data_IF_250609102768
#
_entry.id   IF_250609102768
#
_cell.length_a   1.000
_cell.length_b   1.000
_cell.length_c   1.000
_cell.angle_alpha   90.00
_cell.angle_beta   90.00
_cell.angle_gamma   90.00
#
_symmetry.space_group_name_H-M   'P 1'
#
loop_
_entity.id
_entity.type
_entity.pdbx_description
1 polymer ?
#
# COMPACT_ATOMS: atom_id res chain seq x y z
N UNK A 1 -5.81 8.89 -24.03
CA UNK A 1 -6.65 10.04 -23.58
C UNK A 1 -6.01 11.27 -23.40
N UNK A 2 -7.22 12.55 -23.34
CA UNK A 2 -6.52 14.03 -23.32
C UNK A 2 -5.61 13.91 -22.08
N UNK A 3 -5.08 14.81 -22.35
CA UNK A 3 -3.83 15.20 -21.48
C UNK A 3 -4.57 15.89 -19.98
N UNK A 4 -5.46 16.66 -19.90
CA UNK A 4 -6.18 17.55 -19.00
C UNK A 4 -7.06 15.97 -18.27
N UNK A 5 -7.76 15.13 -19.00
CA UNK A 5 -8.44 13.97 -17.96
C UNK A 5 -7.23 13.61 -17.16
N UNK A 6 -5.95 12.68 -17.88
CA UNK A 6 -5.42 12.81 -16.97
C UNK A 6 -4.49 12.67 -16.16
N UNK A 7 -4.28 14.07 -16.15
CA UNK A 7 -4.20 15.18 -14.29
C UNK A 7 -5.28 15.11 -13.42
N UNK A 8 -6.34 15.35 -13.94
CA UNK A 8 -7.82 15.36 -12.98
C UNK A 8 -7.89 14.25 -12.38
N UNK A 9 -7.52 12.90 -12.57
CA UNK A 9 -7.08 11.35 -12.30
C UNK A 9 -6.10 11.14 -11.49
N UNK A 10 -5.16 11.66 -12.03
CA UNK A 10 -3.75 11.75 -11.35
C UNK A 10 -3.90 12.47 -9.79
N UNK A 11 -4.47 14.00 -9.70
CA UNK A 11 -4.91 14.56 -8.41
C UNK A 11 -5.85 14.26 -7.51
N UNK A 12 -6.89 13.37 -7.94
CA UNK A 12 -8.07 12.76 -7.07
C UNK A 12 -7.28 11.53 -6.84
N UNK A 13 -5.96 11.08 -7.26
CA UNK A 13 -5.42 9.63 -6.17
C UNK A 13 -4.52 10.35 -5.55
N UNK A 14 -3.75 11.30 -5.60
CA UNK A 14 -3.02 11.82 -4.80
C UNK A 14 -3.80 12.53 -3.57
N UNK A 15 -4.92 13.02 -3.85
CA UNK A 15 -5.94 12.97 -2.59
C UNK A 15 -6.27 12.18 -1.63
N UNK A 16 -6.64 11.07 -2.57
CA UNK A 16 -6.91 9.99 -1.75
C UNK A 16 -5.77 9.29 -1.05
N UNK A 17 -4.55 9.29 -1.41
CA UNK A 17 -3.35 8.80 -0.75
C UNK A 17 -2.91 9.44 0.15
N UNK A 18 -3.08 11.27 0.34
CA UNK A 18 -3.55 11.94 1.33
C UNK A 18 -4.19 11.71 2.50
N UNK A 19 -5.45 11.40 2.45
CA UNK A 19 -6.60 10.93 2.96
C UNK A 19 -6.25 9.68 3.38
N UNK A 20 -5.54 8.36 3.02
CA UNK A 20 -5.31 7.22 3.68
C UNK A 20 -3.98 7.62 4.56
N UNK A 21 -2.72 8.59 4.05
CA UNK A 21 -1.90 8.33 5.03
C UNK A 21 -2.02 9.22 6.08
N UNK A 22 -3.31 10.45 6.41
CA UNK A 22 -3.52 11.34 7.48
C UNK A 22 -4.09 10.13 8.09
N UNK A 23 -5.28 9.61 7.66
CA UNK A 23 -6.27 8.58 8.42
C UNK A 23 -5.62 7.37 9.61
N UNK A 24 -4.63 6.96 8.97
CA UNK A 24 -3.92 5.72 9.83
C UNK A 24 -3.02 6.53 10.98
N UNK A 25 -2.38 7.27 10.92
CA UNK A 25 -1.51 7.65 11.99
C UNK A 25 -2.83 8.32 13.34
N UNK A 26 -3.46 9.17 12.57
CA UNK A 26 -4.49 10.02 13.26
C UNK A 26 -5.40 9.43 14.34
N UNK A 27 -6.30 7.94 13.78
CA UNK A 27 -7.20 7.82 14.44
C UNK A 27 -6.10 6.57 15.30
N UNK A 28 -5.36 6.07 15.33
CA UNK A 28 -4.29 5.45 16.51
C UNK A 28 -4.06 6.32 17.52
N UNK A 29 -2.84 7.59 17.33
CA UNK A 29 -2.87 8.73 17.98
C UNK A 29 -4.23 9.39 19.15
N UNK A 30 -5.80 9.06 18.34
CA UNK A 30 -6.57 9.67 19.38
C UNK A 30 -6.83 8.52 19.74
N UNK A 31 -6.86 6.86 19.59
CA UNK A 31 -6.96 5.85 20.75
C UNK A 31 -6.00 5.77 21.36
N UNK A 32 -5.02 6.17 21.52
CA UNK A 32 -3.89 5.96 22.62
C UNK A 32 -3.93 7.12 23.50
N UNK A 33 -4.34 8.35 23.24
CA UNK A 33 -4.51 9.28 23.75
C UNK A 33 -6.31 9.15 24.91
N UNK A 34 -7.26 8.46 23.70
CA UNK A 34 -8.39 8.01 24.91
C UNK A 34 -8.25 6.72 25.74
N UNK A 35 -7.00 5.95 25.84
CA UNK A 35 -7.31 5.00 26.78
C UNK A 35 -7.33 3.42 26.22
N UNK A 36 -7.56 3.74 24.54
CA UNK A 36 -7.49 2.37 23.90
C UNK A 36 -7.07 1.33 23.81
N UNK A 37 -6.70 -0.09 24.06
CA UNK A 37 -6.09 -0.85 23.80
C UNK A 37 -5.35 -0.78 22.47
N UNK A 38 -3.72 -1.12 22.85
CA UNK A 38 -3.18 -0.95 21.09
C UNK A 38 -3.42 -2.66 20.20
N UNK A 39 -3.68 -3.52 20.99
CA UNK A 39 -4.55 -4.55 20.86
C UNK A 39 -6.02 -4.54 19.46
N UNK A 40 -6.87 -3.52 19.95
CA UNK A 40 -8.27 -3.56 19.98
C UNK A 40 -7.85 -2.31 18.55
N UNK A 41 -7.21 -1.52 18.52
CA UNK A 41 -6.50 -0.36 17.46
C UNK A 41 -5.73 -0.86 16.47
N UNK A 42 -5.20 -1.90 16.54
CA UNK A 42 -4.66 -3.03 15.50
C UNK A 42 -5.46 -3.49 14.62
N UNK A 43 -6.96 -4.21 15.49
CA UNK A 43 -7.71 -4.58 14.80
C UNK A 43 -8.36 -3.96 13.94
N UNK A 44 -8.67 -2.29 14.85
CA UNK A 44 -9.68 -1.37 14.14
C UNK A 44 -8.91 -0.66 12.53
N UNK A 45 -7.78 -0.85 12.82
CA UNK A 45 -6.93 -0.34 11.39
C UNK A 45 -7.33 -1.51 10.09
N UNK A 46 -7.39 -2.77 10.60
CA UNK A 46 -7.49 -4.01 9.40
C UNK A 46 -8.89 -3.59 9.08
N UNK A 47 -9.80 -2.33 9.39
CA UNK A 47 -10.97 -2.59 8.77
C UNK A 47 -11.33 -1.93 7.33
N UNK A 48 -10.15 -0.84 7.49
CA UNK A 48 -10.51 -0.43 5.30
C UNK A 48 -10.06 -1.38 4.49
N UNK A 49 -8.95 -1.92 5.44
CA UNK A 49 -8.23 -3.55 4.23
C UNK A 49 -9.26 -4.30 4.18
N UNK A 50 -9.90 -4.54 5.14
CA UNK A 50 -11.67 -5.42 5.03
C UNK A 50 -12.30 -5.50 3.63
N UNK A 51 -12.31 -3.97 3.72
CA UNK A 51 -13.73 -3.41 2.78
C UNK A 51 -12.74 -3.12 1.12
N UNK A 52 -11.44 -2.98 1.55
CA UNK A 52 -10.66 -3.21 0.09
C UNK A 52 -11.03 -4.64 -0.55
N UNK A 53 -11.11 -5.52 0.57
CA UNK A 53 -11.33 -7.05 0.33
C UNK A 53 -12.14 -7.42 -0.35
N UNK A 54 -13.22 -7.10 0.21
CA UNK A 54 -14.63 -7.56 0.64
C UNK A 54 -15.39 -6.81 -1.18
N UNK A 55 -15.03 -5.75 -1.59
CA UNK A 55 -15.82 -5.00 -2.54
C UNK A 55 -15.13 -5.61 -3.93
N UNK A 56 -13.33 -5.86 -3.69
CA UNK A 56 -12.63 -6.16 -4.77
C UNK A 56 -13.47 -7.00 -5.88
N UNK A 57 -14.17 -8.27 -5.78
CA UNK A 57 -14.90 -8.90 -6.69
C UNK A 57 -15.80 -8.82 -7.30
N UNK A 58 -16.47 -7.51 -6.77
CA UNK A 58 -17.70 -6.91 -7.39
C UNK A 58 -17.61 -5.63 -7.96
N UNK A 59 -16.45 -5.71 -8.34
CA UNK A 59 -16.24 -3.76 -9.17
C UNK A 59 -16.29 -3.96 -10.88
N UNK A 60 -16.15 -5.30 -11.23
CA UNK A 60 -15.86 -5.44 -12.42
C UNK A 60 -17.67 -4.89 -13.06
N UNK A 61 -18.31 -5.47 -12.97
CA UNK A 61 -20.05 -5.76 -13.19
C UNK A 61 -20.34 -4.20 -12.84
N UNK A 62 -20.04 -3.32 -12.04
CA UNK A 62 -20.23 -1.93 -11.93
C UNK A 62 -19.90 -0.83 -13.01
N UNK A 63 -19.05 -1.46 -13.18
CA UNK A 63 -17.71 -1.17 -14.08
C UNK A 63 -18.27 -0.95 -15.83
N UNK A 64 -18.59 -2.23 -16.16
CA UNK A 64 -19.39 -2.22 -17.16
C UNK A 64 -20.38 -1.53 -17.48
N UNK A 65 -21.25 -1.80 -16.64
CA UNK A 65 -22.50 -1.06 -16.58
C UNK A 65 -22.61 0.41 -16.47
N UNK A 66 -21.84 0.78 -15.51
CA UNK A 66 -22.28 2.70 -14.95
C UNK A 66 -21.02 3.47 -15.89
N UNK A 67 -20.05 3.21 -16.63
CA UNK A 67 -19.17 3.48 -16.85
C UNK A 67 -17.75 3.90 -15.95
N UNK A 68 -16.82 4.46 -16.28
CA UNK A 68 -15.70 4.90 -15.54
C UNK A 68 -15.83 6.17 -14.54
N UNK A 69 -16.26 7.06 -15.51
CA UNK A 69 -16.41 8.16 -14.27
C UNK A 69 -17.78 7.65 -13.37
N UNK A 70 -18.63 7.46 -13.43
CA UNK A 70 -19.53 6.92 -12.22
C UNK A 70 -18.94 6.41 -11.30
N UNK A 71 -18.58 5.22 -11.63
CA UNK A 71 -17.59 4.38 -10.83
C UNK A 71 -16.80 4.94 -9.43
N UNK A 72 -16.23 6.15 -10.36
CA UNK A 72 -14.93 7.04 -9.75
C UNK A 72 -15.60 7.79 -8.39
N UNK A 73 -16.89 8.55 -9.23
CA UNK A 73 -17.86 9.37 -8.47
C UNK A 73 -18.36 8.78 -7.15
N UNK A 74 -18.61 7.56 -7.33
CA UNK A 74 -19.63 6.48 -6.22
C UNK A 74 -18.29 6.16 -5.41
N UNK A 75 -17.63 5.51 -5.81
CA UNK A 75 -16.16 5.90 -4.67
C UNK A 75 -15.72 6.74 -3.85
N UNK A 76 -15.78 8.03 -4.55
CA UNK A 76 -15.12 9.45 -3.64
C UNK A 76 -16.11 9.87 -2.79
N UNK A 77 -17.73 9.68 -3.39
CA UNK A 77 -18.21 9.85 -2.85
C UNK A 77 -18.83 9.44 -1.50
N UNK A 78 -18.49 7.73 -0.91
CA UNK A 78 -18.54 7.11 -0.16
C UNK A 78 -17.32 7.75 0.65
N UNK A 79 -15.97 8.15 0.43
CA UNK A 79 -14.79 8.21 1.12
C UNK A 79 -15.31 9.62 1.57
N UNK A 80 -16.55 10.48 0.88
CA UNK A 80 -16.05 11.74 1.45
C UNK A 80 -17.59 12.24 2.67
N UNK A 81 -18.24 11.35 2.27
CA UNK A 81 -19.75 11.54 3.43
C UNK A 81 -19.15 10.44 4.18
N UNK A 82 -17.89 9.37 4.43
CA UNK A 82 -17.51 8.60 5.68
C UNK A 82 -16.44 9.62 6.76
N UNK A 83 -15.49 10.33 5.84
CA UNK A 83 -14.83 11.59 6.57
C UNK A 83 -15.65 12.63 6.95
N UNK A 84 -16.59 13.30 6.42
CA UNK A 84 -17.42 14.33 7.05
C UNK A 84 -17.86 13.81 8.42
N UNK A 85 -18.56 12.90 8.30
CA UNK A 85 -19.50 12.29 9.89
C UNK A 85 -18.52 11.15 10.63
N UNK A 86 -17.22 11.19 10.43
CA UNK A 86 -16.56 10.56 11.45
C UNK A 86 -16.69 11.69 12.94
N UNK A 87 -16.72 12.96 13.35
CA UNK A 87 -16.57 13.63 14.35
C UNK A 87 -17.90 13.36 14.78
N UNK A 88 -18.87 13.19 14.15
CA UNK A 88 -20.42 12.85 15.09
C UNK A 88 -20.23 11.86 16.06
N UNK A 89 -19.19 11.10 16.37
CA UNK A 89 -19.49 10.12 17.15
C UNK A 89 -18.39 9.41 17.64
N UNK A 90 -17.55 9.01 18.84
CA UNK A 90 -16.28 8.81 19.24
C UNK A 90 -16.40 7.13 19.18
N UNK A 91 -17.73 6.64 19.25
CA UNK A 91 -18.00 4.99 19.24
C UNK A 91 -17.10 4.24 18.14
N UNK A 92 -16.08 3.27 19.17
CA UNK A 92 -14.54 2.40 18.36
C UNK A 92 -15.84 1.62 16.75
N UNK A 93 -17.33 1.44 17.48
CA UNK A 93 -17.74 0.19 15.84
C UNK A 93 -17.94 1.27 14.73
N UNK A 94 -18.90 2.30 15.39
CA UNK A 94 -19.23 3.73 14.45
C UNK A 94 -18.25 3.77 13.43
N UNK A 95 -17.07 4.05 13.98
CA UNK A 95 -15.49 4.26 13.64
C UNK A 95 -14.88 3.23 12.77
N UNK A 96 -14.77 2.20 13.27
CA UNK A 96 -14.99 0.88 12.26
C UNK A 96 -15.61 0.75 11.05
N UNK A 97 -16.94 0.98 11.48
CA UNK A 97 -17.43 1.25 9.98
C UNK A 97 -17.09 2.13 9.20
N UNK A 98 -16.96 3.28 9.60
CA UNK A 98 -16.37 4.48 8.30
C UNK A 98 -15.08 3.85 7.85
N UNK A 99 -14.30 3.71 8.50
CA UNK A 99 -13.35 2.73 8.16
C UNK A 99 -13.52 1.98 7.34
N UNK A 100 -13.96 0.90 7.28
CA UNK A 100 -14.65 -0.12 6.12
C UNK A 100 -15.11 0.63 5.18
N UNK A 101 -15.85 1.38 5.07
CA UNK A 101 -16.63 2.24 4.24
C UNK A 101 -15.46 3.11 3.41
N UNK A 102 -14.80 3.80 3.92
CA UNK A 102 -13.46 4.33 3.42
C UNK A 102 -12.76 3.47 2.58
N UNK A 103 -12.18 2.29 3.13
CA UNK A 103 -11.28 1.05 2.45
C UNK A 103 -12.40 0.75 1.03
N UNK A 104 -13.49 0.48 0.91
CA UNK A 104 -14.82 0.27 -0.03
C UNK A 104 -14.70 1.41 -1.02
N UNK A 105 -14.68 2.73 -0.53
CA UNK A 105 -14.37 3.59 -1.60
C UNK A 105 -14.04 4.07 -2.05
N UNK A 106 -12.60 3.82 -1.39
CA UNK A 106 -11.08 4.44 -1.91
C UNK A 106 -10.80 3.17 -3.10
N UNK A 107 -11.68 1.94 -2.61
CA UNK A 107 -10.62 0.93 -3.72
C UNK A 107 -11.49 0.84 -4.50
N UNK A 108 -12.88 1.28 -4.93
CA UNK A 108 -14.30 2.02 -5.97
C UNK A 108 -12.90 2.71 -6.68
N UNK A 109 -12.95 3.72 -6.24
CA UNK A 109 -12.10 4.78 -6.69
C UNK A 109 -10.62 4.47 -7.06
N UNK A 110 -9.48 4.05 -6.92
CA UNK A 110 -8.58 3.54 -7.48
C UNK A 110 -8.40 2.08 -8.71
N UNK A 111 -9.34 1.31 -8.73
CA UNK A 111 -9.71 0.46 -9.66
C UNK A 111 -10.49 1.13 -10.66
N UNK A 112 -11.44 2.03 -10.83
CA UNK A 112 -11.98 3.02 -11.45
C UNK A 112 -11.20 3.82 -12.34
N UNK A 113 -10.12 4.28 -11.54
CA UNK A 113 -9.05 5.81 -12.40
C UNK A 113 -7.99 4.79 -12.69
N UNK A 114 -7.58 3.44 -12.00
CA UNK A 114 -6.47 3.25 -12.76
C UNK A 114 -6.56 2.05 -13.85
N UNK A 115 -8.06 1.44 -14.07
CA UNK A 115 -8.31 0.47 -15.31
C UNK A 115 -8.17 1.81 -16.50
N UNK A 116 -9.36 2.85 -16.14
CA UNK A 116 -9.33 4.10 -17.17
C UNK A 116 -8.35 4.49 -17.48
N UNK A 117 -7.05 4.74 -16.80
CA UNK A 117 -5.56 5.41 -17.29
C UNK A 117 -5.20 3.97 -18.12
N UNK A 118 -5.52 2.68 -17.67
CA UNK A 118 -4.41 1.62 -18.45
C UNK A 118 -4.85 1.41 -19.94
N UNK A 119 -6.45 1.92 -19.46
CA UNK A 119 -7.36 1.62 -21.24
C UNK A 119 -7.15 2.60 -21.94
N UNK A 120 -7.21 3.61 -21.52
CA UNK A 120 -7.25 4.95 -22.33
C UNK A 120 -5.57 5.68 -22.57
N UNK A 121 -4.70 4.85 -22.29
CA UNK A 121 -3.23 5.28 -22.68
C UNK A 121 -2.49 4.44 -23.67
N UNK A 122 -2.17 5.36 -24.79
CA UNK A 122 -1.35 4.73 -25.91
C UNK A 122 -0.19 3.46 -25.59
N UNK A 123 0.08 2.50 -26.37
CA UNK A 123 0.90 1.82 -25.68
C UNK A 123 2.09 2.07 -25.63
N UNK A 124 2.61 2.83 -25.99
CA UNK A 124 3.93 3.43 -26.17
C UNK A 124 4.08 4.11 -24.39
N UNK A 125 3.12 4.84 -23.68
CA UNK A 125 3.20 5.56 -22.74
C UNK A 125 2.19 4.94 -21.57
N UNK A 126 1.90 4.02 -21.73
CA UNK A 126 0.97 3.27 -20.73
C UNK A 126 1.86 2.65 -19.47
N UNK A 127 2.80 2.52 -19.63
CA UNK A 127 3.72 2.02 -18.25
C UNK A 127 4.29 3.57 -17.21
N UNK A 128 4.76 4.61 -18.45
CA UNK A 128 4.53 6.01 -17.42
C UNK A 128 3.69 6.28 -17.28
N UNK A 129 2.36 6.01 -17.51
CA UNK A 129 1.17 6.77 -16.80
C UNK A 129 0.96 6.22 -15.51
N UNK A 130 1.39 4.63 -15.72
CA UNK A 130 0.62 3.75 -14.82
C UNK A 130 1.66 4.42 -13.50
N UNK A 131 3.19 4.57 -13.36
CA UNK A 131 3.92 4.78 -13.04
C UNK A 131 3.41 6.51 -12.05
N UNK A 132 2.91 7.08 -13.42
CA UNK A 132 2.74 8.83 -12.65
C UNK A 132 1.92 8.53 -11.56
N UNK A 133 0.90 7.37 -11.53
CA UNK A 133 -0.12 7.56 -11.28
C UNK A 133 0.27 6.78 -9.94
N UNK A 134 0.99 5.88 -9.79
CA UNK A 134 1.18 5.19 -8.62
C UNK A 134 2.56 6.46 -7.51
N UNK A 135 2.94 7.10 -8.31
CA UNK A 135 3.61 8.18 -7.57
C UNK A 135 2.88 9.00 -7.05
N UNK A 136 2.03 9.47 -7.72
CA UNK A 136 0.54 10.31 -7.43
C UNK A 136 0.65 10.25 -6.00
N UNK A 137 -0.26 8.57 -5.78
CA UNK A 137 -0.48 7.85 -4.73
C UNK A 137 0.43 8.17 -3.54
N UNK A 138 1.71 7.63 -3.86
CA UNK A 138 2.84 7.87 -3.12
C UNK A 138 3.15 9.18 -1.98
N UNK A 139 3.17 10.06 -3.21
CA UNK A 139 3.00 11.58 -2.85
C UNK A 139 1.94 11.94 -1.82
N UNK A 140 0.84 11.58 -1.97
CA UNK A 140 -0.03 12.08 -1.54
C UNK A 140 -0.26 11.75 -0.24
N UNK A 141 -0.11 10.45 -0.21
CA UNK A 141 0.14 9.25 1.17
C UNK A 141 1.54 9.76 2.16
N UNK A 142 2.36 10.70 1.23
CA UNK A 142 3.52 10.53 2.26
C UNK A 142 3.28 11.98 2.81
N UNK A 143 2.60 12.62 1.90
CA UNK A 143 2.05 14.21 2.61
C UNK A 143 0.75 14.36 4.23
N UNK A 144 0.19 13.28 3.52
CA UNK A 144 -0.79 13.12 4.64
C UNK A 144 -0.59 13.22 6.11
N UNK A 145 0.34 12.30 6.51
CA UNK A 145 0.79 12.91 8.53
C UNK A 145 1.18 13.81 8.64
N UNK A 146 1.58 14.68 7.77
CA UNK A 146 1.76 16.28 7.86
C UNK A 146 0.71 16.94 8.73
N UNK A 147 -0.61 16.33 8.18
CA UNK A 147 -1.31 16.98 8.31
C UNK A 147 -2.19 16.75 10.06
N UNK A 148 -1.39 15.25 10.76
CA UNK A 148 -1.57 15.34 11.86
C UNK A 148 -2.04 15.89 12.91
N UNK A 149 -1.07 17.26 13.61
CA UNK A 149 -1.38 17.66 14.24
C UNK A 149 -2.10 18.84 14.18
N UNK A 150 -2.87 19.05 12.98
CA UNK A 150 -4.40 19.63 13.65
C UNK A 150 -4.97 19.25 14.38
N UNK A 151 -4.53 17.74 14.57
CA UNK A 151 -5.58 17.82 16.31
C UNK A 151 -5.49 18.44 17.39
N UNK A 152 -4.72 18.98 17.75
CA UNK A 152 -3.98 19.47 18.41
C UNK A 152 -4.84 20.92 18.68
N UNK A 153 -5.61 21.54 17.41
CA UNK A 153 -6.38 22.48 17.27
C UNK A 153 -7.96 22.02 17.86
N UNK A 154 -8.39 21.01 16.89
CA UNK A 154 -9.44 20.66 17.30
C UNK A 154 -8.89 19.03 16.60
N UNK A 155 -9.97 17.86 17.36
CA UNK A 155 -9.85 16.45 17.00
C UNK A 155 -10.85 16.26 15.67
N UNK A 156 -11.51 16.96 15.28
CA UNK A 156 -12.33 17.30 14.08
C UNK A 156 -11.81 17.51 12.87
N UNK A 157 -10.84 18.59 13.38
CA UNK A 157 -9.88 19.32 12.05
C UNK A 157 -9.39 18.76 10.78
N UNK A 158 -8.58 17.64 11.25
CA UNK A 158 -8.20 16.44 10.07
C UNK A 158 -8.92 16.16 9.54
N UNK A 159 -9.96 15.71 10.00
CA UNK A 159 -11.30 14.96 9.13
C UNK A 159 -12.04 15.79 8.08
N UNK A 160 -12.19 16.97 8.83
CA UNK A 160 -13.02 18.07 7.64
C UNK A 160 -12.08 18.42 6.54
N UNK A 161 -10.62 18.77 7.14
CA UNK A 161 -9.93 19.18 5.81
C UNK A 161 -9.11 18.13 4.74
N UNK A 162 -9.79 16.99 5.00
CA UNK A 162 -9.22 15.64 4.38
C UNK A 162 -10.88 15.40 3.72
N UNK A 163 -11.85 15.98 3.90
CA UNK A 163 -12.90 15.47 3.32
C UNK A 163 -13.28 16.83 2.29
N UNK A 164 -12.46 18.12 2.50
CA UNK A 164 -13.01 19.17 1.75
C UNK A 164 -12.06 19.25 0.84
N UNK A 165 -10.80 18.35 0.80
CA UNK A 165 -9.71 18.68 -0.22
C UNK A 165 -10.01 17.70 -1.11
N UNK A 166 -11.06 16.13 -0.22
CA UNK A 166 -11.85 15.24 -1.23
C UNK A 166 -12.44 15.59 -1.69
N UNK A 167 -13.79 16.52 -1.22
CA UNK A 167 -14.50 16.92 -1.71
C UNK A 167 -14.11 18.33 -3.19
N UNK A 168 -13.22 18.78 -2.95
CA UNK A 168 -12.82 19.24 -4.23
C UNK A 168 -11.67 18.30 -5.56
N UNK A 169 -11.49 17.22 -5.15
CA UNK A 169 -10.95 16.51 -5.86
C UNK A 169 -12.11 15.82 -6.97
N UNK A 170 -13.11 15.37 -6.00
CA UNK A 170 -14.20 15.10 -6.20
C UNK A 170 -15.13 15.75 -7.45
N UNK A 171 -14.82 17.25 -7.38
CA UNK A 171 -15.43 17.80 -8.19
C UNK A 171 -15.12 17.89 -8.96
N UNK A 172 -13.81 17.44 -9.32
CA UNK A 172 -12.73 17.88 -10.55
C UNK A 172 -13.71 16.09 -11.75
N UNK A 173 -14.10 15.44 -10.75
CA UNK A 173 -14.81 14.97 -11.93
C UNK A 173 -16.09 14.79 -12.76
N UNK A 174 -16.30 16.46 -12.31
CA UNK A 174 -17.50 16.25 -13.38
C UNK A 174 -17.45 17.08 -14.68
N UNK A 175 -15.99 16.96 -15.18
CA UNK A 175 -15.38 18.03 -16.01
C UNK A 175 -14.72 16.62 -17.16
N UNK A 176 -15.14 15.09 -16.32
CA UNK A 176 -14.55 14.02 -17.34
C UNK A 176 -15.50 13.65 -18.74
N UNK A 177 -15.80 13.15 -19.37
CA UNK A 177 -16.30 12.74 -20.24
C UNK A 177 -16.62 11.12 -19.25
N UNK A 178 -18.53 10.71 -20.17
CA UNK A 178 -18.68 9.50 -19.73
C UNK A 178 -17.54 8.50 -20.93
N UNK A 179 -17.39 7.11 -20.29
CA UNK A 179 -16.46 6.58 -21.34
C UNK A 179 -16.85 5.44 -20.30
N UNK A 180 -16.81 4.28 -21.31
CA UNK A 180 -17.39 2.68 -21.02
C UNK A 180 -15.82 1.76 -21.44
N UNK A 181 -15.82 0.79 -20.57
CA UNK A 181 -14.85 -0.02 -21.49
C UNK A 181 -15.17 -1.08 -22.22
N UNK A 182 -14.50 -1.27 -23.36
CA UNK A 182 -14.59 -2.33 -24.42
C UNK A 182 -15.00 -3.20 -23.84
N UNK A 183 -16.23 -4.01 -24.38
CA UNK A 183 -16.34 -5.14 -24.12
C UNK A 183 -15.74 -6.49 -24.51
N UNK A 184 -14.78 -6.86 -24.09
CA UNK A 184 -13.55 -8.47 -24.05
C UNK A 184 -14.52 -8.91 -22.93
N UNK A 185 -14.80 -10.27 -23.51
CA UNK A 185 -14.91 -11.24 -22.66
C UNK A 185 -13.88 -11.36 -21.45
N UNK A 186 -14.11 -10.88 -20.29
CA UNK A 186 -12.84 -11.41 -19.46
C UNK A 186 -12.47 -12.94 -19.43
N UNK A 187 -11.80 -13.67 -19.30
CA UNK A 187 -11.32 -14.92 -19.69
C UNK A 187 -11.41 -15.79 -18.11
N UNK A 188 -12.50 -16.58 -17.59
CA UNK A 188 -12.51 -17.04 -16.29
C UNK A 188 -11.29 -17.43 -16.31
N UNK A 189 -10.88 -16.98 -15.06
CA UNK A 189 -9.35 -17.47 -14.57
C UNK A 189 -9.68 -18.31 -13.09
N UNK A 190 -9.34 -19.70 -13.69
CA UNK A 190 -9.76 -21.40 -13.50
C UNK A 190 -8.65 -20.50 -11.76
N UNK A 191 -9.18 -21.58 -10.39
CA UNK A 191 -8.30 -21.81 -9.76
C UNK A 191 -7.32 -22.15 -9.47
N UNK A 192 -7.35 -23.97 -10.38
CA UNK A 192 -5.96 -24.28 -11.23
C UNK A 192 -4.71 -22.90 -11.38
N UNK A 193 -4.76 -22.13 -12.40
CA UNK A 193 -4.24 -21.13 -12.68
C UNK A 193 -3.32 -20.03 -11.41
N UNK A 194 -4.23 -20.29 -10.25
CA UNK A 194 -3.71 -19.34 -8.55
C UNK A 194 -3.17 -20.54 -8.31
N UNK A 195 -2.67 -21.55 -8.11
CA UNK A 195 -2.05 -22.41 -7.98
C UNK A 195 -0.95 -22.95 -8.15
N UNK A 196 -0.74 -22.80 -9.71
CA UNK A 196 0.84 -22.82 -10.46
C UNK A 196 1.40 -21.70 -10.46
N UNK A 197 1.01 -20.33 -10.13
CA UNK A 197 1.45 -19.11 -10.13
C UNK A 197 2.01 -19.18 -8.81
N UNK A 198 1.28 -19.20 -7.78
CA UNK A 198 1.81 -19.30 -6.21
C UNK A 198 2.97 -20.04 -6.47
N UNK A 199 2.98 -21.89 -6.92
CA UNK A 199 3.57 -22.95 -6.79
C UNK A 199 5.42 -22.28 -7.78
N UNK A 200 5.07 -21.10 -8.59
CA UNK A 200 6.36 -21.11 -9.36
C UNK A 200 6.99 -20.09 -8.83
N UNK A 201 6.70 -18.92 -8.12
CA UNK A 201 6.83 -17.65 -7.65
C UNK A 201 6.61 -17.00 -5.79
N UNK A 202 6.28 -18.39 -5.19
CA UNK A 202 5.90 -18.37 -3.82
C UNK A 202 6.84 -16.87 -3.35
N UNK A 203 7.90 -17.20 -3.37
CA UNK A 203 8.97 -16.16 -2.34
C UNK A 203 9.36 -14.76 -3.11
N UNK A 204 9.12 -14.80 -4.57
CA UNK A 204 8.45 -13.68 -4.58
C UNK A 204 7.04 -12.69 -4.18
N UNK A 205 6.09 -13.47 -4.34
CA UNK A 205 5.07 -13.13 -4.21
C UNK A 205 4.99 -12.92 -2.20
N UNK A 206 5.37 -13.60 -1.82
CA UNK A 206 5.58 -13.18 -0.35
C UNK A 206 6.50 -11.45 -0.15
N UNK A 207 6.85 -10.55 -0.68
CA UNK A 207 7.16 -9.42 -0.60
C UNK A 207 6.45 -8.69 -0.69
N UNK A 208 5.43 -8.93 -1.60
CA UNK A 208 4.02 -7.70 -1.57
C UNK A 208 3.53 -7.74 -0.08
N UNK A 209 3.45 -9.21 0.38
CA UNK A 209 2.87 -9.65 1.86
C UNK A 209 3.67 -8.72 2.74
N UNK A 210 4.95 -9.21 2.90
CA UNK A 210 5.90 -8.13 3.88
C UNK A 210 5.73 -6.99 3.88
N UNK A 211 5.64 -6.20 2.61
CA UNK A 211 5.61 -4.84 2.57
C UNK A 211 4.23 -4.25 3.10
N UNK A 212 2.84 -4.53 2.31
CA UNK A 212 2.06 -4.59 3.42
C UNK A 212 1.60 -4.76 4.82
N UNK A 213 2.25 -5.50 5.45
CA UNK A 213 2.35 -5.53 6.61
C UNK A 213 3.18 -4.48 7.24
N UNK A 214 4.27 -4.66 6.56
CA UNK A 214 5.38 -3.75 7.52
C UNK A 214 4.85 -1.60 7.17
N UNK A 215 4.00 -1.46 6.16
CA UNK A 215 3.41 -0.22 6.05
C UNK A 215 2.77 0.04 7.01
N UNK A 216 1.87 -1.18 6.96
CA UNK A 216 0.43 -0.83 8.06
C UNK A 216 0.46 -0.76 8.88
N UNK A 217 1.41 -1.34 9.56
CA UNK A 217 1.60 -1.53 11.15
C UNK A 217 2.85 -0.30 11.51
N UNK A 218 3.36 0.14 10.33
CA UNK A 218 4.06 1.31 10.83
C UNK A 218 3.31 2.89 10.72
N UNK A 219 2.37 2.74 9.91
CA UNK A 219 1.45 3.49 9.58
C UNK A 219 0.25 3.73 10.72
N UNK A 220 -0.08 2.76 11.12
CA UNK A 220 -0.90 2.58 12.46
C UNK A 220 -1.20 2.36 13.85
N UNK A 221 0.64 1.72 13.98
CA UNK A 221 1.06 0.93 15.24
C UNK A 221 2.01 1.97 15.62
N UNK A 222 3.21 2.24 14.91
CA UNK A 222 4.25 3.13 15.45
C UNK A 222 3.90 4.07 16.33
N UNK A 223 2.78 5.05 15.81
CA UNK A 223 1.93 6.49 16.67
C UNK A 223 2.16 6.08 18.00
N UNK A 224 1.66 5.00 18.21
CA UNK A 224 1.05 4.65 19.73
C UNK A 224 2.79 3.95 20.13
N UNK A 225 3.58 3.45 19.75
CA UNK A 225 4.62 3.05 20.34
C UNK A 225 5.37 4.91 20.34
N UNK A 226 5.26 5.68 19.51
CA UNK A 226 5.95 7.24 19.65
C UNK A 226 5.36 7.50 20.86
N UNK A 227 4.02 7.72 20.92
CA UNK A 227 3.53 8.31 22.46
C UNK A 227 3.79 7.77 23.49
N UNK A 228 3.62 6.23 23.55
CA UNK A 228 4.34 5.67 24.67
C UNK A 228 5.66 6.15 24.81
N UNK A 229 6.39 5.94 24.23
CA UNK A 229 8.23 6.89 24.56
C UNK A 229 8.35 8.02 24.50
N UNK A 230 6.88 8.72 24.60
CA UNK A 230 7.49 10.44 25.31
C UNK A 230 7.72 10.89 23.51
N UNK A 231 7.35 10.33 22.56
CA UNK A 231 7.95 11.56 21.39
C UNK A 231 6.25 11.98 21.23
N UNK A 232 6.29 13.22 20.33
CA UNK A 232 5.54 14.37 19.88
C UNK A 232 4.70 13.69 18.61
N UNK A 233 3.35 13.87 18.54
CA UNK A 233 2.70 13.93 17.63
C UNK A 233 3.79 14.37 16.14
N UNK A 234 4.12 15.83 16.29
CA UNK A 234 4.75 16.05 15.31
C UNK A 234 6.12 16.07 14.73
N UNK A 235 6.80 14.40 15.98
CA UNK A 235 7.72 14.17 15.59
C UNK A 235 7.15 13.28 15.09
N UNK A 236 6.32 12.46 14.92
CA UNK A 236 5.57 10.93 14.26
C UNK A 236 5.16 11.78 12.79
N UNK A 237 4.69 12.67 13.00
CA UNK A 237 4.26 13.62 11.60
C UNK A 237 5.49 13.82 10.28
N UNK A 238 6.60 14.00 11.13
CA UNK A 238 7.54 13.71 10.13
C UNK A 238 8.24 12.56 10.03
N UNK A 239 8.72 11.62 10.84
CA UNK A 239 9.02 10.08 11.05
C UNK A 239 8.66 9.45 9.33
N UNK A 240 7.06 9.46 9.60
CA UNK A 240 6.31 8.78 8.40
C UNK A 240 6.72 9.08 7.32
N UNK A 241 6.31 10.20 6.94
CA UNK A 241 6.72 10.95 5.40
C UNK A 241 8.21 11.35 5.04
N UNK A 242 9.12 10.99 6.21
CA UNK A 242 10.50 10.16 5.84
C UNK A 242 10.81 9.15 5.57
N UNK A 243 10.40 8.12 6.00
CA UNK A 243 10.49 6.45 5.42
C UNK A 243 9.43 6.30 3.70
N UNK A 244 8.62 7.00 3.72
CA UNK A 244 7.78 7.27 2.54
C UNK A 244 8.61 8.26 1.32
N UNK A 245 9.41 8.60 1.78
CA UNK A 245 10.29 9.84 0.70
C UNK A 245 11.12 9.03 0.64
N UNK A 246 11.99 8.06 1.24
CA UNK A 246 12.82 6.98 1.61
C UNK A 246 12.69 5.73 0.22
N UNK A 247 10.83 5.81 0.21
CA UNK A 247 10.44 4.88 -0.63
C UNK A 247 10.62 5.30 -2.03
N UNK A 248 9.81 6.78 -2.44
CA UNK A 248 10.01 6.79 -3.66
C UNK A 248 10.75 7.16 -4.39
N UNK A 249 12.12 7.86 -3.04
CA UNK A 249 13.32 8.07 -3.86
C UNK A 249 14.04 7.37 -4.28
N UNK A 250 14.06 6.34 -3.63
CA UNK A 250 15.13 5.26 -4.50
C UNK A 250 14.30 4.20 -5.31
N UNK A 251 13.07 4.35 -4.97
CA UNK A 251 12.30 2.97 -5.95
C UNK A 251 12.91 2.88 -7.21
N UNK A 252 13.31 3.99 -8.25
CA UNK A 252 13.89 4.15 -9.35
C UNK A 252 15.45 3.32 -9.58
N UNK A 253 15.89 3.89 -8.46
CA UNK A 253 17.42 3.77 -8.45
C UNK A 253 17.71 2.00 -7.70
N UNK A 254 17.11 1.19 -7.17
CA UNK A 254 16.86 0.24 -6.70
C UNK A 254 16.19 -0.73 -7.92
N UNK A 255 15.38 -0.60 -8.93
CA UNK A 255 14.50 -1.14 -9.96
C UNK A 255 15.72 -0.87 -11.18
N UNK A 256 16.32 -0.33 -10.99
CA UNK A 256 17.45 -0.10 -12.61
C UNK A 256 18.63 -0.85 -12.26
N UNK A 257 19.22 -0.41 -10.68
CA UNK A 257 20.48 -1.64 -9.77
C UNK A 257 20.00 -2.91 -10.12
N UNK A 258 18.65 -3.65 -10.00
CA UNK A 258 18.14 -4.92 -9.45
C UNK A 258 18.68 -5.82 -11.41
N UNK A 259 18.23 -4.53 -12.21
CA UNK A 259 17.97 -4.96 -13.41
C UNK A 259 19.38 -5.28 -14.08
N UNK A 260 20.33 -4.89 -13.32
CA UNK A 260 21.82 -4.52 -14.13
C UNK A 260 22.88 -5.71 -13.23
N UNK A 261 22.57 -6.19 -11.94
CA UNK A 261 23.07 -7.07 -11.20
C UNK A 261 22.50 -8.25 -10.79
N UNK A 262 21.29 -8.05 -10.38
CA UNK A 262 20.42 -9.69 -10.09
C UNK A 262 19.33 -9.19 -9.19
N UNK A 263 18.11 -9.00 -9.76
CA UNK A 263 16.48 -8.71 -8.53
C UNK A 263 16.94 -9.50 -7.15
N UNK A 264 17.21 -10.53 -7.46
CA UNK A 264 17.27 -11.78 -5.94
C UNK A 264 18.58 -11.37 -5.06
N UNK A 265 19.41 -10.63 -5.97
CA UNK A 265 20.73 -10.32 -4.78
C UNK A 265 19.80 -8.43 -4.13
N UNK A 266 19.44 -7.66 -4.82
CA UNK A 266 18.60 -6.54 -4.23
C UNK A 266 17.90 -6.82 -3.23
N UNK A 267 16.81 -8.00 -3.79
CA UNK A 267 16.07 -8.02 -2.48
C UNK A 267 16.16 -8.25 -0.93
N UNK A 268 17.69 -9.10 -1.49
CA UNK A 268 18.35 -10.00 -0.11
C UNK A 268 18.63 -8.61 0.38
N UNK A 269 19.91 -7.53 -0.26
CA UNK A 269 20.12 -6.86 0.39
C UNK A 269 18.77 -5.48 0.99
N UNK A 270 17.94 -5.79 0.62
CA UNK A 270 16.54 -4.83 0.77
C UNK A 270 16.25 -5.54 2.39
N UNK A 271 15.88 -6.41 2.34
CA UNK A 271 15.63 -7.33 3.17
C UNK A 271 16.54 -7.28 4.61
N UNK A 272 17.48 -7.65 4.50
CA UNK A 272 18.78 -7.36 5.36
C UNK A 272 19.42 -6.19 6.31
N UNK A 273 18.86 -4.85 5.08
CA UNK A 273 19.14 -3.66 5.57
C UNK A 273 17.99 -3.00 6.13
N UNK A 274 16.87 -3.55 5.65
CA UNK A 274 15.45 -3.49 6.34
C UNK A 274 15.37 -3.67 7.75
N UNK A 275 15.97 -5.00 7.68
CA UNK A 275 16.25 -5.76 8.96
C UNK A 275 16.83 -5.37 10.39
N UNK A 276 17.87 -4.66 9.92
CA UNK A 276 19.22 -3.87 10.38
C UNK A 276 18.27 -2.93 11.07
N UNK A 277 17.47 -2.14 10.36
CA UNK A 277 16.96 -0.90 10.17
C UNK A 277 16.40 -0.46 11.70
N UNK A 278 15.22 -1.39 11.57
CA UNK A 278 14.52 -1.50 12.23
C UNK A 278 14.94 -2.36 13.98
N UNK A 279 15.83 -3.03 13.73
CA UNK A 279 16.70 -3.87 14.41
C UNK A 279 17.45 -2.66 15.85
N UNK A 280 17.93 -1.76 14.75
CA UNK A 280 18.62 -0.75 15.54
C UNK A 280 17.91 0.44 16.30
N UNK A 281 17.22 0.96 15.72
CA UNK A 281 16.06 1.71 15.71
C UNK A 281 15.52 2.13 17.44
N UNK A 282 15.22 0.48 17.79
CA UNK A 282 14.75 0.95 19.20
C UNK A 282 15.87 1.59 20.57
N UNK A 283 17.23 1.12 19.81
CA UNK A 283 18.39 1.85 20.70
C UNK A 283 18.35 3.74 20.43
N UNK A 284 17.76 3.80 19.87
CA UNK A 284 17.65 5.20 19.05
C UNK A 284 16.76 6.10 19.87
N UNK A 285 17.25 7.17 21.38
CA UNK A 285 16.12 7.88 21.09
C UNK A 285 16.11 9.40 20.73
N UNK A 286 17.34 10.24 20.07
CA UNK A 286 16.72 11.08 19.18
C UNK A 286 15.89 11.10 18.18
N UNK A 287 14.69 12.38 17.76
CA UNK A 287 14.48 12.55 16.72
C UNK A 287 15.09 12.19 15.26
N UNK A 288 16.15 12.86 15.11
CA UNK A 288 17.19 13.21 14.12
C UNK A 288 17.50 12.20 13.59
N UNK A 289 17.96 10.73 14.46
CA UNK A 289 18.07 9.73 14.19
C UNK A 289 17.14 8.33 14.45
N UNK A 290 16.23 8.76 14.45
CA UNK A 290 14.38 7.91 14.42
C UNK A 290 14.52 8.04 12.63
N UNK A 291 14.19 9.79 12.59
CA UNK A 291 14.10 9.84 11.15
C UNK A 291 14.83 9.47 10.25
N UNK A 292 16.31 9.58 10.64
CA UNK A 292 17.36 9.07 9.28
C UNK A 292 16.98 7.18 9.49
N UNK A 293 16.90 6.85 10.89
CA UNK A 293 16.83 5.08 10.44
C UNK A 293 15.16 5.00 9.85
N UNK A 294 14.70 5.61 9.55
CA UNK A 294 13.04 5.91 8.68
C UNK A 294 13.42 6.15 7.49
N UNK A 295 13.87 6.89 7.02
CA UNK A 295 14.39 7.44 5.58
C UNK A 295 15.17 5.78 5.15
N UNK A 296 16.13 5.92 5.57
CA UNK A 296 17.06 4.69 5.18
C UNK A 296 16.05 3.45 5.10
N UNK A 297 15.40 3.03 6.18
CA UNK A 297 14.96 1.91 6.24
C UNK A 297 13.67 2.10 5.30
N UNK A 298 13.10 3.04 4.92
CA UNK A 298 12.22 3.40 3.13
C UNK A 298 12.75 3.39 2.32
N UNK A 299 14.42 3.69 2.46
CA UNK A 299 14.92 3.43 0.87
C UNK A 299 14.92 2.21 0.35
N UNK A 300 15.14 1.54 0.84
CA UNK A 300 15.36 -0.20 0.77
C UNK A 300 13.66 -1.37 1.32
N UNK A 301 13.25 -0.92 2.15
CA UNK A 301 11.96 -1.80 2.31
C UNK A 301 11.17 -1.06 0.80
N UNK A 302 10.67 0.20 1.07
CA UNK A 302 9.80 0.85 0.39
C UNK A 302 9.55 0.37 -1.15
N UNK A 303 10.89 -0.42 -1.64
CA UNK A 303 10.93 -0.93 -3.22
C UNK A 303 10.34 -2.42 -3.28
N UNK A 304 10.30 -2.89 -1.92
CA UNK A 304 9.84 -4.18 -2.15
C UNK A 304 8.70 -5.12 -2.71
N UNK A 305 7.83 -4.69 -2.28
CA UNK A 305 6.34 -3.87 -3.66
C UNK A 305 6.51 -4.49 -4.85
N UNK A 306 7.51 -3.75 -5.24
CA UNK A 306 7.85 -3.21 -7.21
C UNK A 306 8.88 -4.20 -7.00
N UNK A 307 10.03 -4.51 -6.87
CA UNK A 307 10.58 -5.95 -6.30
C UNK A 307 10.26 -7.12 -6.62
N UNK A 308 9.28 -7.43 -5.69
CA UNK A 308 8.76 -8.46 -5.86
C UNK A 308 7.71 -8.76 -6.69
N UNK A 309 6.74 -7.29 -7.42
CA UNK A 309 6.46 -7.54 -9.00
C UNK A 309 7.60 -8.14 -9.88
N UNK A 310 8.19 -7.36 -9.79
CA UNK A 310 9.51 -7.54 -10.87
C UNK A 310 10.24 -8.94 -11.09
N UNK A 311 9.81 -9.55 -9.63
CA UNK A 311 10.63 -10.94 -9.32
C UNK A 311 9.88 -11.91 -9.46
N UNK A 312 8.57 -12.10 -9.35
CA UNK A 312 7.50 -12.96 -9.88
C UNK A 312 7.35 -12.75 -11.42
N UNK A 313 7.09 -11.25 -12.06
CA UNK A 313 7.09 -11.33 -13.32
C UNK A 313 8.19 -12.30 -14.18
N UNK A 314 9.36 -12.45 -13.57
CA UNK A 314 10.65 -12.89 -13.89
C UNK A 314 10.40 -14.78 -13.88
N UNK A 315 10.00 -14.84 -12.84
CA UNK A 315 9.53 -16.58 -12.18
C UNK A 315 8.86 -16.75 -13.47
N UNK A 316 7.35 -16.56 -13.45
CA UNK A 316 5.99 -16.41 -14.57
C UNK A 316 5.90 -16.71 -16.04
N UNK A 317 5.71 -18.10 -16.54
CA UNK A 317 5.18 -16.98 -17.88
C UNK A 317 4.15 -16.62 -18.38
N UNK A 318 4.22 -15.82 -19.88
CA UNK A 318 3.42 -14.50 -20.09
C UNK A 318 2.12 -14.86 -19.52
N UNK A 319 1.72 -16.09 -19.80
CA UNK A 319 -0.07 -16.53 -19.90
C UNK A 319 -0.39 -16.12 -18.19
N UNK A 320 0.27 -16.64 -16.80
CA UNK A 320 0.37 -16.21 -15.77
C UNK A 320 0.33 -14.93 -15.32
N UNK A 321 1.06 -14.07 -15.80
CA UNK A 321 1.36 -12.89 -15.29
C UNK A 321 0.52 -12.36 -14.59
N UNK A 322 -1.24 -11.89 -15.15
CA UNK A 322 -2.32 -11.93 -15.13
C UNK A 322 -2.36 -11.90 -13.53
N UNK A 323 -2.24 -13.27 -12.83
CA UNK A 323 -2.66 -13.92 -12.01
C UNK A 323 -1.95 -13.59 -11.02
N UNK A 324 -0.43 -13.81 -11.46
CA UNK A 324 0.87 -13.20 -10.25
C UNK A 324 0.37 -11.74 -9.90
N UNK A 325 -0.34 -10.36 -10.85
CA UNK A 325 -0.54 -9.11 -10.56
C UNK A 325 -1.48 -9.55 -9.56
N UNK A 326 -2.46 -9.94 -9.54
CA UNK A 326 -3.67 -10.14 -8.81
C UNK A 326 -3.32 -11.06 -7.55
N UNK A 327 -2.18 -11.82 -7.39
CA UNK A 327 -2.01 -12.39 -6.60
C UNK A 327 -0.90 -11.67 -4.91
N UNK A 328 -0.10 -10.71 -6.22
CA UNK A 328 0.53 -10.01 -5.90
C UNK A 328 -0.63 -8.45 -4.61
N UNK A 329 -1.46 -8.31 -5.06
CA UNK A 329 -2.19 -7.17 -4.43
C UNK A 329 -3.14 -8.18 -3.35
N UNK A 330 -3.60 -9.35 -3.71
CA UNK A 330 -4.18 -10.16 -2.39
C UNK A 330 -3.39 -9.89 -1.31
N UNK A 331 -1.87 -10.42 -1.85
CA UNK A 331 -1.35 -10.66 -0.48
C UNK A 331 -0.90 -9.81 0.35
N UNK A 332 -0.53 -8.59 -0.57
CA UNK A 332 0.06 -7.03 0.17
C UNK A 332 -1.00 -6.95 1.01
N UNK A 333 -2.58 -6.92 0.49
CA UNK A 333 -3.96 -6.72 1.24
C UNK A 333 -4.02 -7.34 2.67
N UNK A 334 -3.60 -9.23 2.16
CA UNK A 334 -3.39 -9.85 3.39
C UNK A 334 -2.25 -9.68 4.65
N UNK A 335 -1.22 -9.05 4.12
CA UNK A 335 -0.20 -8.16 4.86
C UNK A 335 -0.78 -7.06 6.08
N UNK A 336 -1.62 -6.40 4.69
CA UNK A 336 -1.80 -5.05 6.03
C UNK A 336 -3.10 -5.23 6.49
N UNK A 337 -3.48 -5.94 6.66
CA UNK A 337 -4.52 -6.60 7.85
C UNK A 337 -3.86 -7.74 9.12
N UNK A 338 -2.77 -8.01 8.54
CA UNK A 338 -1.95 -9.12 9.54
C UNK A 338 -1.06 -8.23 10.25
N UNK A 339 -0.80 -7.16 9.47
CA UNK A 339 0.50 -5.95 10.08
C UNK A 339 -0.05 -5.43 11.55
N UNK A 340 -0.91 -4.54 11.45
CA UNK A 340 -1.87 -3.80 12.45
C UNK A 340 -1.86 -5.06 13.56
N UNK A 341 -2.65 -5.95 13.18
CA UNK A 341 -3.82 -6.90 14.01
C UNK A 341 -2.30 -7.42 14.99
N UNK A 342 -1.41 -7.57 14.86
CA UNK A 342 0.05 -8.92 15.57
C UNK A 342 0.33 -7.04 16.09
N UNK A 343 1.06 -6.40 15.51
CA UNK A 343 1.46 -4.97 16.00
C UNK A 343 0.89 -4.78 17.13
N UNK A 344 -0.45 -4.39 16.62
CA UNK A 344 -1.40 -4.08 18.49
C UNK A 344 -1.17 -4.70 19.65
N UNK A 345 -1.13 -6.45 18.96
CA UNK A 345 -1.11 -7.30 20.29
C UNK A 345 0.46 -6.85 20.59
N UNK A 346 1.43 -7.01 19.92
CA UNK A 346 2.87 -7.27 20.34
C UNK A 346 2.74 -5.68 21.21
N UNK A 347 2.82 -4.59 20.68
CA UNK A 347 2.16 -3.27 21.86
C UNK A 347 1.63 -3.33 23.29
N UNK A 348 0.61 -4.16 22.57
CA UNK A 348 0.03 -4.43 24.10
C UNK A 348 0.56 -5.16 25.06
N UNK A 349 1.53 -6.27 25.06
CA UNK A 349 2.25 -7.13 25.60
C UNK A 349 3.63 -6.48 25.94
N UNK A 350 4.04 -6.24 24.98
CA UNK A 350 5.56 -5.83 24.87
C UNK A 350 6.26 -4.94 24.56
N UNK A 351 6.17 -3.56 24.53
CA UNK A 351 6.35 -2.25 23.90
C UNK A 351 7.79 -2.41 22.76
N UNK A 352 8.64 -2.71 23.85
CA UNK A 352 10.26 -3.09 22.96
C UNK A 352 9.85 -4.16 21.76
N UNK A 353 9.18 -4.94 22.01
CA UNK A 353 9.23 -5.80 20.80
C UNK A 353 8.80 -5.14 19.25
N UNK A 354 8.12 -4.42 19.58
CA UNK A 354 7.56 -3.80 18.14
C UNK A 354 8.68 -3.99 16.86
N UNK A 355 9.27 -2.99 16.93
CA UNK A 355 10.39 -2.97 15.68
C UNK A 355 11.06 -4.40 15.55
N UNK A 356 11.28 -5.07 17.07
CA UNK A 356 12.20 -6.75 16.53
C UNK A 356 10.79 -7.56 15.73
N UNK A 357 9.51 -7.33 15.97
CA UNK A 357 8.78 -8.06 15.11
C UNK A 357 8.83 -7.79 14.11
N UNK A 358 8.82 -6.62 13.20
CA UNK A 358 9.23 -6.12 11.97
C UNK A 358 10.75 -6.88 11.42
N UNK A 359 11.56 -6.17 12.46
CA UNK A 359 12.97 -6.84 12.04
C UNK A 359 12.70 -8.63 11.46
N UNK A 360 12.21 -9.20 12.52
CA UNK A 360 11.84 -10.49 12.69
C UNK A 360 10.99 -11.15 11.02
N UNK A 361 10.13 -10.49 10.94
CA UNK A 361 9.34 -10.70 9.73
C UNK A 361 10.24 -10.58 8.27
N UNK A 362 11.04 -9.83 8.65
CA UNK A 362 12.18 -9.18 6.95
C UNK A 362 13.34 -10.30 7.16
N UNK A 363 13.72 -10.62 8.14
CA UNK A 363 14.72 -11.64 7.82
C UNK A 363 13.54 -13.13 8.09
N UNK A 364 12.60 -13.49 8.41
CA UNK A 364 11.90 -14.67 7.67
C UNK A 364 11.80 -14.64 6.11
N UNK A 365 11.98 -13.30 5.91
CA UNK A 365 11.52 -13.23 4.42
C UNK A 365 13.30 -13.64 3.74
N UNK A 366 13.89 -13.04 3.90
CA UNK A 366 14.94 -13.35 3.64
C UNK A 366 15.37 -14.70 3.30
N UNK A 367 14.91 -15.61 4.69
CA UNK A 367 15.33 -16.64 4.19
C UNK A 367 14.46 -17.73 3.81
N UNK A 368 13.41 -17.16 3.53
CA UNK A 368 12.68 -17.52 2.42
C UNK A 368 12.96 -17.74 0.99
N UNK A 369 14.08 -16.75 0.75
CA UNK A 369 14.70 -16.65 -0.50
C UNK A 369 15.98 -17.57 -1.06
N UNK A 370 16.07 -18.07 0.47
CA UNK A 370 17.40 -18.92 -0.02
C UNK A 370 17.34 -20.43 -1.09
N UNK A 371 16.31 -21.24 -0.77
CA UNK A 371 15.93 -22.07 -1.55
C UNK A 371 15.69 -22.66 -2.81
N UNK A 372 15.57 -21.56 -3.60
CA UNK A 372 14.92 -20.98 -4.96
C UNK A 372 16.32 -21.29 -5.73
N UNK A 373 17.94 -21.56 -5.61
CA UNK A 373 18.84 -21.61 -6.40
C UNK A 373 19.04 -22.45 -7.20
N UNK A 374 18.22 -23.55 -6.39
CA UNK A 374 18.50 -25.20 -7.29
C UNK A 374 17.34 -25.41 -8.36
N UNK A 375 16.11 -24.86 -8.15
CA UNK A 375 14.89 -24.57 -9.08
C UNK A 375 14.69 -23.83 -10.18
N UNK A 376 15.53 -22.27 -10.02
CA UNK A 376 15.52 -21.61 -11.37
C UNK A 376 16.80 -21.96 -11.89
N UNK A 377 17.67 -22.45 -11.65
CA UNK A 377 18.95 -23.65 -12.54
C UNK A 377 18.02 -24.72 -13.58
N UNK A 378 17.27 -25.20 -13.04
CA UNK A 378 16.62 -26.32 -14.08
C UNK A 378 15.47 -25.83 -15.20
N UNK A 379 15.49 -24.77 -14.89
CA UNK A 379 14.00 -23.83 -15.81
C UNK A 379 14.89 -23.28 -16.98
N UNK A 380 15.65 -22.85 -16.36
CA UNK A 380 16.86 -22.16 -17.37
C UNK A 380 17.43 -22.82 -18.46
N UNK A 381 18.15 -24.22 -18.02
CA UNK A 381 18.22 -24.75 -18.86
C UNK A 381 17.23 -26.22 -19.65
N UNK A 382 16.05 -25.67 -19.61
CA UNK A 382 14.91 -26.26 -20.26
C UNK A 382 14.33 -25.00 -21.11
N UNK A 383 14.35 -23.92 -20.95
CA UNK A 383 14.44 -23.14 -22.01
C UNK A 383 15.22 -23.20 -22.84
N UNK A 384 16.94 -22.76 -22.35
CA UNK A 384 17.87 -23.02 -23.55
C UNK A 384 17.45 -24.14 -24.52
N UNK A 385 17.22 -25.41 -24.01
CA UNK A 385 16.76 -26.54 -24.70
C UNK A 385 16.29 -26.60 -25.36
N UNK A 386 14.97 -26.26 -25.15
CA UNK A 386 14.22 -26.00 -26.39
C UNK A 386 13.94 -24.06 -27.56
N UNK A 387 15.08 -24.02 -27.35
CA UNK A 387 15.35 -22.59 -28.28
C UNK A 387 16.44 -23.36 -29.11
N UNK A 388 16.94 -23.97 -28.63
CA UNK A 388 18.19 -24.95 -29.71
C UNK A 388 17.44 -26.13 -30.43
N UNK A 389 16.37 -26.55 -30.21
CA UNK A 389 15.59 -27.40 -30.65
C UNK A 389 14.45 -26.72 -32.16
N UNK A 390 14.64 -25.45 -31.77
CA UNK A 390 14.11 -24.82 -33.66
C UNK A 390 14.43 -24.38 -34.79
#
# INVERSE_FOLDING_TARGET
MRQRHFFILVSIVMISGLSQGLLLPLISIIFEQNGVHSSLSGIHATAMYIGVLVVSPFLERPLRRYGFKRLIMTGGAIVIVSLTIFPISSSLLFWFMLRLFIGIGDHILHFGSQTWITYASPTHRRGRNISLYGLSFGVGFMIGPLLVPLVHIHEALPFIVSSLLSLCGWILLFFLPHTYPETEEAEKVGTTRFFHAWKQAWPALLLPFGYGFLEASLHSMFPIYALRNELSVETVAMMLPAFALGGIAFQLPLGTLSDRFSRKTMIIISLAVGALCFAIVTWFSSPVQLTTTFFVAGMFVGSLFSLGMAYMADLLPTSLLPVGNILCGMLYSIGSICGPAIGGIVLQQQEGLFFFSMSSLLLLLLFAQRPFTKFSKYFSKKQEKNVDAF
#
